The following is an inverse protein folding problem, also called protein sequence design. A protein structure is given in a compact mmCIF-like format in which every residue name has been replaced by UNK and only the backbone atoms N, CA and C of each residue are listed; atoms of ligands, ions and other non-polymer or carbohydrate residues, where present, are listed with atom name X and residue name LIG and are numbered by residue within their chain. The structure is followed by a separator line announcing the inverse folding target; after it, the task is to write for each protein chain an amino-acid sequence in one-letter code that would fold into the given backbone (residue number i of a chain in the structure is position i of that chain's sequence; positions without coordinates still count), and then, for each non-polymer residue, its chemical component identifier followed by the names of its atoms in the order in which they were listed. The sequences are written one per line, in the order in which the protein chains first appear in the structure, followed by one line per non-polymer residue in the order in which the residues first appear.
data_IF_234149950069
#
_entry.id   IF_234149950069
#
_cell.length_a   1.000
_cell.length_b   1.000
_cell.length_c   1.000
_cell.angle_alpha   90.00
_cell.angle_beta   90.00
_cell.angle_gamma   90.00
#
_symmetry.space_group_name_H-M   'P 1'
#
loop_
_entity.id
_entity.type
_entity.pdbx_description
1 polymer ?
#
# COMPACT_ATOMS: atom_id res chain seq x y z
N UNK A 1 15.30 1.98 10.19
CA UNK A 1 15.08 2.60 11.58
C UNK A 1 13.50 2.86 11.07
N UNK A 2 12.38 1.80 11.82
CA UNK A 2 10.89 1.61 11.41
C UNK A 2 10.73 1.58 13.33
N UNK A 3 9.00 2.11 13.32
CA UNK A 3 8.62 2.40 15.03
C UNK A 3 9.14 2.95 16.01
N UNK A 4 9.47 2.25 16.72
CA UNK A 4 10.27 3.18 17.87
C UNK A 4 12.13 3.38 17.77
N UNK A 5 12.11 2.22 17.37
CA UNK A 5 13.70 2.22 16.81
C UNK A 5 14.57 3.27 16.09
N UNK A 6 15.11 4.21 16.85
CA UNK A 6 15.96 5.00 16.25
C UNK A 6 17.79 4.51 16.75
N UNK A 7 18.35 3.53 15.60
CA UNK A 7 19.84 3.34 16.21
C UNK A 7 20.78 4.28 16.80
N UNK A 8 21.48 3.92 17.11
CA UNK A 8 22.73 4.86 18.22
C UNK A 8 23.21 5.51 16.76
N UNK A 9 24.11 6.90 17.15
CA UNK A 9 24.41 7.50 16.30
C UNK A 9 25.98 6.93 15.88
N UNK A 10 26.49 6.20 16.56
CA UNK A 10 27.61 5.28 16.42
C UNK A 10 27.04 4.39 14.86
N UNK A 11 26.15 3.96 15.44
CA UNK A 11 25.47 2.90 14.05
C UNK A 11 25.06 3.55 12.97
N UNK A 12 24.65 5.08 12.80
CA UNK A 12 24.22 5.85 11.85
C UNK A 12 25.44 6.21 10.89
N UNK A 13 26.39 6.68 12.01
CA UNK A 13 28.06 7.16 11.14
C UNK A 13 28.82 5.78 10.31
N UNK A 14 28.63 4.74 10.82
CA UNK A 14 28.94 3.72 10.10
C UNK A 14 28.14 2.70 9.33
N UNK A 15 26.80 3.34 8.76
CA UNK A 15 25.93 2.39 8.08
C UNK A 15 26.02 3.23 6.73
N UNK A 16 26.56 2.07 5.70
CA UNK A 16 26.40 2.51 4.16
C UNK A 16 25.07 2.74 3.35
N UNK A 17 23.96 2.34 4.14
CA UNK A 17 22.61 2.28 3.69
C UNK A 17 22.30 2.56 4.95
N UNK A 18 21.04 3.51 5.06
CA UNK A 18 20.35 3.66 5.66
C UNK A 18 18.43 3.72 5.03
N UNK A 19 17.59 2.61 5.67
CA UNK A 19 16.51 2.04 5.47
C UNK A 19 15.55 2.99 6.54
N UNK A 20 14.61 4.29 6.18
CA UNK A 20 13.51 4.50 7.19
C UNK A 20 12.33 5.05 6.78
N UNK A 21 11.73 4.93 7.44
CA UNK A 21 9.97 5.89 7.34
C UNK A 21 10.13 7.32 7.15
N UNK A 22 9.49 7.91 6.54
CA UNK A 22 9.56 9.35 6.17
C UNK A 22 9.41 10.01 7.28
N UNK A 23 8.60 9.58 8.31
CA UNK A 23 8.89 10.44 10.40
C UNK A 23 9.99 10.35 10.45
N UNK A 24 10.45 9.23 10.59
CA UNK A 24 12.22 8.87 11.09
C UNK A 24 13.21 9.67 10.36
N UNK A 25 12.99 10.01 8.99
CA UNK A 25 13.99 10.55 8.46
C UNK A 25 13.91 12.22 8.64
N UNK A 26 12.77 12.80 8.46
CA UNK A 26 12.24 14.24 8.97
C UNK A 26 13.09 14.99 10.21
N UNK A 27 12.26 13.53 11.31
CA UNK A 27 13.29 14.12 13.04
C UNK A 27 14.54 13.89 12.82
N UNK A 28 15.19 13.66 12.12
CA UNK A 28 16.67 13.40 11.51
C UNK A 28 17.16 14.49 10.90
N UNK A 29 16.97 14.88 9.78
CA UNK A 29 17.05 15.40 8.58
C UNK A 29 16.90 17.20 9.50
N UNK A 30 16.18 17.74 10.19
CA UNK A 30 15.91 18.95 10.82
C UNK A 30 17.30 19.37 11.05
N UNK A 31 17.51 18.74 12.23
CA UNK A 31 18.95 19.48 12.83
C UNK A 31 20.53 18.87 11.54
N UNK A 32 20.43 19.11 10.10
CA UNK A 32 20.95 18.99 9.63
C UNK A 32 22.74 19.46 9.27
N UNK A 33 22.73 20.74 9.92
CA UNK A 33 23.81 21.45 10.56
C UNK A 33 24.41 20.75 11.14
N UNK A 34 24.42 20.41 12.31
CA UNK A 34 24.79 19.59 13.82
C UNK A 34 25.09 18.12 13.22
N UNK A 35 24.32 17.16 12.12
CA UNK A 35 24.55 16.24 12.22
C UNK A 35 25.10 16.07 10.44
N UNK A 36 26.41 15.69 10.47
CA UNK A 36 27.48 15.42 9.32
C UNK A 36 26.87 14.31 9.12
N UNK A 37 26.03 13.15 9.55
CA UNK A 37 25.73 12.13 8.93
C UNK A 37 24.68 12.52 7.63
N UNK A 38 23.60 13.37 8.24
CA UNK A 38 23.29 13.73 6.91
C UNK A 38 23.41 14.66 5.79
N UNK A 39 24.51 15.19 5.41
CA UNK A 39 25.60 16.21 4.30
C UNK A 39 26.30 14.80 3.80
N UNK A 40 26.58 13.66 4.31
CA UNK A 40 27.20 12.97 3.56
C UNK A 40 26.43 12.23 3.16
N UNK A 41 24.78 11.81 3.07
CA UNK A 41 24.29 11.17 1.96
C UNK A 41 24.58 11.81 0.91
N UNK A 42 24.33 10.70 -0.41
CA UNK A 42 25.27 10.84 -1.47
C UNK A 42 23.58 10.23 -2.62
N UNK A 43 23.37 9.23 -1.82
CA UNK A 43 21.84 9.14 -2.88
C UNK A 43 20.62 8.86 -1.90
N UNK A 44 19.79 9.65 -2.15
CA UNK A 44 18.40 9.31 -1.77
C UNK A 44 17.31 8.60 -2.80
N UNK A 45 17.09 7.32 -2.15
CA UNK A 45 16.01 6.41 -3.27
C UNK A 45 14.96 6.98 -2.21
N UNK A 46 13.22 7.25 -3.33
CA UNK A 46 12.16 7.46 -2.60
C UNK A 46 11.52 6.48 -3.03
N UNK A 47 11.20 5.51 -2.80
CA UNK A 47 10.33 4.28 -3.11
C UNK A 47 8.99 4.97 -2.60
N UNK A 48 8.10 4.90 -3.66
CA UNK A 48 6.39 5.24 -4.23
C UNK A 48 6.45 6.60 -3.56
N UNK A 49 6.71 7.36 -4.44
CA UNK A 49 6.76 8.48 -4.35
C UNK A 49 5.47 9.71 -4.53
N UNK A 50 4.61 8.54 -5.54
CA UNK A 50 3.29 9.03 -5.84
C UNK A 50 2.09 9.03 -4.35
N UNK A 51 2.72 8.56 -3.46
CA UNK A 51 2.21 8.69 -1.89
C UNK A 51 2.24 10.11 -1.98
N UNK A 52 2.60 10.95 -2.29
CA UNK A 52 2.77 12.45 -1.99
C UNK A 52 1.63 12.98 -2.07
N UNK A 53 0.24 12.65 -2.60
CA UNK A 53 -1.04 13.07 -2.60
C UNK A 53 -1.91 12.03 -1.07
N UNK A 54 -1.15 10.93 -0.54
CA UNK A 54 -2.04 10.58 0.98
C UNK A 54 -1.24 11.96 2.13
N UNK A 55 -2.25 11.29 3.34
CA UNK A 55 -2.04 11.68 4.44
C UNK A 55 -0.74 12.19 5.27
N UNK A 56 0.15 10.89 4.78
CA UNK A 56 1.76 11.07 4.91
C UNK A 56 2.83 12.14 3.86
N UNK A 57 1.75 12.15 2.83
CA UNK A 57 2.54 12.76 1.82
C UNK A 57 3.50 14.41 1.79
N UNK A 58 2.67 14.91 2.85
CA UNK A 58 3.45 16.30 3.28
C UNK A 58 4.91 15.96 3.99
N UNK A 59 5.15 14.70 4.74
CA UNK A 59 6.33 14.77 5.64
C UNK A 59 7.40 14.10 4.13
N UNK A 60 7.29 13.51 3.64
CA UNK A 60 7.85 12.72 2.42
C UNK A 60 7.82 14.67 1.48
N UNK A 61 7.79 15.11 0.97
CA UNK A 61 7.20 15.93 0.37
C UNK A 61 8.45 17.25 1.10
N UNK A 62 8.27 17.50 2.13
CA UNK A 62 9.19 17.86 3.18
C UNK A 62 10.51 17.87 3.34
N UNK A 63 10.80 16.56 3.48
CA UNK A 63 12.03 16.07 3.09
C UNK A 63 12.94 15.81 1.62
N UNK A 64 12.02 15.51 0.71
CA UNK A 64 12.65 16.03 -0.39
C UNK A 64 13.09 17.45 -0.63
N UNK A 65 12.26 18.22 -0.62
CA UNK A 65 12.42 19.68 -0.75
C UNK A 65 13.75 19.98 0.18
N UNK A 66 13.66 19.52 1.72
CA UNK A 66 15.47 19.70 2.47
C UNK A 66 16.47 18.98 1.96
N UNK A 67 16.04 17.69 1.35
CA UNK A 67 17.67 17.22 0.77
C UNK A 67 17.95 18.04 0.03
N UNK A 68 17.09 18.69 -1.34
CA UNK A 68 17.60 19.38 -2.19
C UNK A 68 18.04 20.60 -1.71
N UNK A 69 17.61 21.12 -0.79
CA UNK A 69 18.11 22.40 -0.80
C UNK A 69 19.68 22.08 0.14
N UNK A 70 19.62 21.57 1.15
CA UNK A 70 20.91 20.69 1.37
C UNK A 70 21.96 20.63 0.19
N UNK A 71 21.82 19.73 -0.92
CA UNK A 71 22.42 19.44 -1.48
C UNK A 71 22.58 20.70 -2.71
N UNK A 72 22.39 22.13 -2.51
CA UNK A 72 22.61 23.17 -3.05
C UNK A 72 23.20 24.00 -1.99
N UNK A 73 23.29 23.91 -1.18
CA UNK A 73 24.18 24.34 0.24
C UNK A 73 25.62 23.64 0.54
N UNK A 74 25.69 22.67 -0.30
CA UNK A 74 26.86 22.01 0.26
C UNK A 74 27.49 21.37 -1.34
N UNK A 75 28.55 21.32 -1.14
CA UNK A 75 29.52 20.65 -2.37
C UNK A 75 29.43 19.59 -2.77
N UNK A 76 28.70 18.84 -2.30
CA UNK A 76 28.35 17.12 -2.19
C UNK A 76 26.90 17.20 -2.88
N UNK A 77 26.73 17.07 -4.15
CA UNK A 77 25.50 16.63 -5.07
C UNK A 77 24.43 15.11 -4.59
N UNK A 78 23.66 15.36 -4.33
CA UNK A 78 22.82 14.55 -3.35
C UNK A 78 22.23 13.98 -4.97
N UNK A 79 22.28 12.68 -4.97
CA UNK A 79 21.85 12.05 -6.47
C UNK A 79 20.23 11.80 -5.76
N UNK A 80 19.10 11.78 -6.74
CA UNK A 80 17.80 11.24 -6.21
C UNK A 80 17.54 10.23 -7.16
N UNK A 81 16.98 9.38 -6.67
CA UNK A 81 16.26 8.43 -7.55
C UNK A 81 14.59 8.13 -7.10
N UNK A 82 13.38 8.36 -7.63
CA UNK A 82 12.08 8.28 -7.61
C UNK A 82 11.51 7.24 -7.90
N UNK A 83 10.91 6.46 -7.16
CA UNK A 83 10.29 5.18 -7.84
C UNK A 83 8.90 4.96 -7.64
N UNK A 84 8.19 4.99 -8.52
CA UNK A 84 6.62 5.27 -8.41
C UNK A 84 5.83 4.29 -9.60
N UNK A 85 4.65 4.21 -9.10
CA UNK A 85 3.25 3.94 -10.07
C UNK A 85 3.24 4.42 -11.41
N UNK A 86 2.99 4.96 -12.46
CA UNK A 86 2.05 5.40 -13.27
C UNK A 86 1.53 6.87 -13.22
N UNK A 87 2.03 7.74 -13.07
CA UNK A 87 1.87 9.34 -13.24
C UNK A 87 1.72 9.76 -14.54
N UNK A 88 0.13 11.04 -13.93
CA UNK A 88 -0.38 11.80 -15.00
C UNK A 88 0.84 12.91 -15.23
N UNK A 89 1.17 12.75 -14.21
CA UNK A 89 1.75 14.38 -13.87
C UNK A 89 3.33 14.29 -13.71
N UNK A 90 4.01 13.20 -14.47
CA UNK A 90 5.39 12.93 -13.97
C UNK A 90 6.45 14.00 -14.32
N UNK A 91 6.25 14.88 -15.20
CA UNK A 91 7.10 16.05 -15.50
C UNK A 91 7.15 16.65 -14.45
N UNK A 92 5.97 17.50 -13.76
CA UNK A 92 5.98 17.98 -12.39
C UNK A 92 7.35 17.65 -11.29
N UNK A 93 6.70 16.17 -11.46
CA UNK A 93 7.67 15.02 -10.26
C UNK A 93 9.30 15.08 -10.64
N UNK A 94 9.13 15.50 -11.56
CA UNK A 94 10.68 15.26 -12.53
C UNK A 94 11.78 16.48 -11.88
N UNK A 95 10.70 17.60 -12.35
CA UNK A 95 11.68 19.13 -12.45
C UNK A 95 11.37 19.28 -10.95
N UNK A 96 10.70 19.11 -10.21
CA UNK A 96 10.58 19.60 -8.46
C UNK A 96 11.89 18.16 -8.02
N UNK A 97 12.62 17.03 -8.69
CA UNK A 97 13.62 16.11 -7.79
C UNK A 97 14.51 16.68 -8.58
N UNK A 98 14.66 17.85 -9.71
CA UNK A 98 15.96 17.92 -10.55
C UNK A 98 16.06 17.07 -11.53
N UNK A 99 15.15 16.33 -12.25
CA UNK A 99 15.58 15.16 -12.92
C UNK A 99 15.47 15.75 -14.06
N UNK A 100 16.34 15.18 -15.14
CA UNK A 100 16.41 15.77 -16.44
C UNK A 100 15.42 14.78 -17.74
N UNK A 101 15.24 15.25 -18.44
CA UNK A 101 14.53 14.41 -19.39
C UNK A 101 14.54 13.02 -19.68
N UNK A 102 16.15 12.94 -19.91
CA UNK A 102 16.81 11.53 -20.11
C UNK A 102 16.47 10.39 -19.36
N UNK A 103 16.58 11.30 -17.59
CA UNK A 103 16.11 10.32 -16.56
C UNK A 103 14.81 10.13 -16.26
N UNK A 104 13.70 10.84 -17.10
CA UNK A 104 12.68 10.71 -16.83
C UNK A 104 11.64 9.45 -17.78
N UNK A 105 11.91 7.90 -16.24
CA UNK A 105 10.78 7.00 -17.14
C UNK A 105 9.42 7.03 -16.89
N UNK A 106 8.74 7.59 -17.43
CA UNK A 106 7.06 7.11 -17.30
C UNK A 106 5.98 6.57 -18.10
N UNK A 107 5.75 5.02 -17.90
CA UNK A 107 5.09 4.01 -18.07
C UNK A 107 3.76 3.98 -18.31
N UNK A 108 3.37 3.55 -19.15
CA UNK A 108 1.79 3.82 -19.68
C UNK A 108 1.44 2.44 -17.92
N UNK A 109 0.16 2.45 -17.48
CA UNK A 109 0.22 1.26 -16.74
C UNK A 109 -0.01 0.27 -16.92
N UNK A 110 -0.72 -0.31 -18.36
CA UNK A 110 -0.37 -1.49 -18.80
C UNK A 110 0.92 -2.14 -19.22
N UNK A 111 2.19 -1.48 -18.97
CA UNK A 111 3.24 -2.16 -19.10
C UNK A 111 3.80 -2.53 -18.04
N UNK A 112 3.23 -4.11 -17.21
CA UNK A 112 3.49 -4.67 -16.61
C UNK A 112 4.12 -5.93 -16.78
N UNK A 113 5.08 -6.84 -16.12
CA UNK A 113 5.41 -7.78 -16.42
C UNK A 113 4.78 -8.97 -16.77
N UNK A 114 3.81 -8.79 -16.18
CA UNK A 114 2.54 -10.02 -15.98
C UNK A 114 1.20 -8.80 -16.21
N UNK A 115 0.54 -8.90 -17.34
CA UNK A 115 -0.42 -7.96 -17.65
C UNK A 115 -1.69 -8.42 -16.72
N UNK A 116 -2.55 -7.51 -16.14
CA UNK A 116 -3.54 -7.34 -15.36
C UNK A 116 -4.57 -7.58 -16.06
N UNK A 117 -5.84 -8.25 -15.96
CA UNK A 117 -6.75 -8.33 -16.78
C UNK A 117 -7.93 -8.13 -15.21
N UNK A 118 -8.84 -6.62 -15.63
CA UNK A 118 -9.13 -6.26 -14.31
C UNK A 118 -11.34 -6.08 -14.62
N UNK A 119 -12.02 -6.69 -14.10
CA UNK A 119 -13.08 -6.46 -13.78
C UNK A 119 -13.63 -5.43 -12.59
N UNK A 120 -14.26 -4.76 -13.09
CA UNK A 120 -14.98 -3.69 -11.91
C UNK A 120 -16.59 -3.90 -11.97
N UNK A 121 -17.28 -4.53 -11.14
CA UNK A 121 -18.79 -4.97 -10.72
C UNK A 121 -19.17 -3.73 -9.68
N UNK A 122 -20.19 -2.98 -10.02
CA UNK A 122 -21.17 -2.16 -8.77
C UNK A 122 -22.27 -3.04 -8.52
N UNK A 123 -22.71 -2.16 -6.90
CA UNK A 123 -23.82 -3.01 -6.28
C UNK A 123 -24.41 -1.94 -5.68
N UNK A 124 -24.80 -2.02 -6.13
CA UNK A 124 -26.62 -0.84 -5.52
C UNK A 124 -26.87 -1.27 -3.88
N UNK A 125 -27.17 -0.16 -3.41
CA UNK A 125 -27.66 -0.40 -2.06
C UNK A 125 -26.68 0.24 -1.23
N UNK A 126 -27.61 1.90 -0.30
CA UNK A 126 -27.01 2.38 0.37
C UNK A 126 -25.99 2.28 1.64
N UNK A 127 -26.92 1.29 2.58
CA UNK A 127 -25.95 0.55 3.95
C UNK A 127 -24.93 0.01 3.27
N UNK A 128 -23.91 -0.69 3.79
CA UNK A 128 -22.32 -0.85 4.07
C UNK A 128 -22.95 -2.84 3.78
N UNK A 129 -23.26 -2.73 5.44
CA UNK A 129 -23.44 -4.42 5.43
C UNK A 129 -24.40 -5.14 4.65
N UNK A 130 -25.22 -4.97 4.28
CA UNK A 130 -26.26 -5.51 3.24
C UNK A 130 -25.44 -5.29 1.84
N UNK A 131 -24.93 -4.71 1.65
CA UNK A 131 -24.09 -4.28 0.51
C UNK A 131 -23.07 -5.15 0.12
N UNK A 132 -22.21 -5.39 1.67
CA UNK A 132 -21.08 -6.05 1.82
C UNK A 132 -21.35 -7.48 1.89
N UNK A 133 -22.36 -8.00 2.28
CA UNK A 133 -23.01 -9.46 2.25
C UNK A 133 -23.41 -9.52 0.42
N UNK A 134 -24.19 -9.12 0.54
CA UNK A 134 -24.45 -9.17 -1.44
C UNK A 134 -23.08 -9.41 -2.81
N UNK A 135 -21.66 -9.00 -2.32
CA UNK A 135 -20.87 -9.44 -2.51
C UNK A 135 -20.20 -10.77 -2.48
N UNK A 136 -20.73 -11.22 -1.58
CA UNK A 136 -20.25 -12.52 -1.35
C UNK A 136 -20.22 -13.78 -1.83
N UNK A 137 -21.43 -14.03 -2.67
CA UNK A 137 -21.67 -15.07 -3.79
C UNK A 137 -20.78 -14.72 -5.16
N UNK A 138 -20.74 -13.19 -5.16
CA UNK A 138 -19.87 -13.13 -6.70
C UNK A 138 -18.84 -13.43 -6.34
N UNK A 139 -18.14 -13.12 -5.35
CA UNK A 139 -16.75 -13.08 -4.98
C UNK A 139 -16.37 -14.54 -4.50
N UNK A 140 -16.95 -15.79 -4.45
CA UNK A 140 -17.23 -16.78 -4.27
C UNK A 140 -16.84 -17.11 -6.13
N UNK A 141 -17.81 -16.40 -6.47
CA UNK A 141 -17.98 -17.27 -8.75
C UNK A 141 -16.92 -16.67 -9.13
N UNK A 142 -16.43 -15.59 -8.64
CA UNK A 142 -14.85 -15.23 -9.34
C UNK A 142 -13.68 -16.06 -8.74
N UNK A 143 -13.42 -16.23 -7.45
CA UNK A 143 -12.79 -17.23 -7.42
C UNK A 143 -12.94 -18.68 -7.98
N UNK A 144 -14.22 -19.73 -8.60
CA UNK A 144 -14.09 -20.83 -9.27
C UNK A 144 -14.24 -19.96 -11.16
N UNK A 145 -14.09 -19.42 -11.28
CA UNK A 145 -14.42 -18.69 -12.63
C UNK A 145 -12.73 -18.17 -12.99
N UNK A 146 -11.91 -17.06 -12.12
CA UNK A 146 -10.85 -17.20 -12.60
C UNK A 146 -9.54 -17.64 -11.83
N UNK A 147 -10.18 -18.16 -10.74
CA UNK A 147 -8.78 -19.16 -10.13
C UNK A 147 -8.87 -19.78 -9.42
N UNK A 148 -9.61 -21.27 -10.34
CA UNK A 148 -9.92 -22.23 -9.49
C UNK A 148 -8.62 -23.02 -8.85
N UNK A 149 -7.56 -23.25 -9.56
CA UNK A 149 -6.41 -24.18 -8.39
C UNK A 149 -5.40 -22.74 -7.91
N UNK A 150 -5.59 -21.90 -8.39
CA UNK A 150 -4.17 -20.60 -8.04
C UNK A 150 -4.69 -19.56 -6.83
N UNK A 151 -3.77 -19.07 -6.08
CA UNK A 151 -4.52 -18.50 -4.83
C UNK A 151 -4.89 -17.30 -5.46
N UNK A 152 -5.80 -16.94 -4.04
CA UNK A 152 -6.75 -15.52 -4.20
C UNK A 152 -6.16 -15.17 -3.21
N UNK A 153 -6.35 -14.21 -3.23
CA UNK A 153 -6.11 -12.53 -2.15
C UNK A 153 -7.46 -12.12 -1.96
N UNK A 154 -8.20 -11.59 -1.25
CA UNK A 154 -9.28 -11.16 -0.81
C UNK A 154 -9.38 -9.88 0.31
N UNK A 155 -9.11 -9.05 -0.52
CA UNK A 155 -8.67 -7.61 0.49
C UNK A 155 -10.49 -7.07 1.05
N UNK A 156 -10.58 -6.95 2.15
CA UNK A 156 -11.83 -6.05 2.95
C UNK A 156 -11.57 -5.41 3.58
N UNK A 157 -12.17 -3.83 4.27
CA UNK A 157 -12.35 -3.11 5.02
C UNK A 157 -11.93 -3.24 6.95
N UNK A 158 -12.63 -4.43 7.32
CA UNK A 158 -12.42 -4.93 8.51
C UNK A 158 -11.92 -6.24 9.11
N UNK A 159 -11.39 -6.29 10.03
CA UNK A 159 -11.12 -7.49 11.12
C UNK A 159 -12.67 -8.54 11.11
N UNK A 160 -13.84 -7.27 10.70
CA UNK A 160 -14.89 -8.39 11.03
C UNK A 160 -15.11 -9.28 9.97
N UNK A 161 -14.70 -7.98 9.06
CA UNK A 161 -15.22 -8.53 7.76
C UNK A 161 -14.92 -9.62 7.01
N UNK A 162 -13.31 -9.65 7.48
CA UNK A 162 -12.30 -11.09 7.36
C UNK A 162 -12.67 -12.09 7.50
N UNK A 163 -13.48 -11.97 8.79
CA UNK A 163 -14.20 -13.45 9.61
C UNK A 163 -15.84 -13.49 8.57
N UNK A 164 -16.05 -12.67 8.71
CA UNK A 164 -17.85 -13.12 8.04
C UNK A 164 -17.29 -13.15 6.36
N UNK A 165 -16.78 -13.01 5.72
CA UNK A 165 -16.67 -13.23 4.41
C UNK A 165 -15.89 -14.51 4.33
N UNK A 166 -14.80 -15.11 5.27
CA UNK A 166 -14.36 -16.55 5.35
C UNK A 166 -15.58 -16.99 5.57
N UNK A 167 -16.47 -17.17 6.45
CA UNK A 167 -17.52 -17.85 6.85
C UNK A 167 -18.59 -18.49 5.97
N UNK A 168 -18.75 -17.17 5.10
CA UNK A 168 -20.06 -17.25 3.81
C UNK A 168 -19.24 -17.70 2.66
N UNK A 169 -17.74 -17.69 2.78
CA UNK A 169 -16.94 -18.71 1.35
C UNK A 169 -17.12 -19.69 1.86
N UNK A 170 -16.65 -20.32 3.30
CA UNK A 170 -17.53 -21.83 3.64
C UNK A 170 -18.51 -22.59 3.36
N UNK A 171 -19.68 -21.37 3.29
CA UNK A 171 -21.18 -21.56 3.19
C UNK A 171 -21.97 -22.15 1.88
N UNK A 172 -20.61 -21.43 1.20
CA UNK A 172 -21.17 -21.33 -0.82
C UNK A 172 -20.33 -22.47 -0.89
N UNK A 173 -18.80 -22.90 -0.42
CA UNK A 173 -18.13 -24.02 -0.98
C UNK A 173 -18.85 -25.34 -0.50
N UNK A 174 -19.52 -25.70 0.38
CA UNK A 174 -20.28 -26.41 1.59
C UNK A 174 -21.35 -26.92 0.23
N UNK A 175 -21.89 -25.93 -0.39
CA UNK A 175 -22.95 -26.18 -1.11
C UNK A 175 -22.49 -26.90 -2.37
N UNK A 176 -21.46 -26.50 -3.02
CA UNK A 176 -20.97 -27.48 -3.82
C UNK A 176 -20.45 -28.12 -3.79
N UNK A 177 -19.81 -28.49 -5.11
CA UNK A 177 -19.03 -30.44 -5.51
C UNK A 177 -18.60 -30.72 -4.16
N UNK A 178 -17.38 -29.76 -3.79
CA UNK A 178 -16.28 -30.10 -3.34
C UNK A 178 -15.67 -28.60 -2.29
N UNK A 179 -16.48 -29.06 -1.28
CA UNK A 179 -16.42 -28.45 -0.07
C UNK A 179 -15.10 -27.98 0.36
N UNK A 180 -13.84 -29.02 0.10
CA UNK A 180 -12.22 -28.71 0.65
C UNK A 180 -11.88 -28.18 -0.68
N UNK A 181 -12.11 -27.13 -1.44
CA UNK A 181 -11.80 -27.27 -2.85
C UNK A 181 -10.34 -26.59 -2.21
N UNK A 182 -10.47 -25.73 -1.79
CA UNK A 182 -9.10 -24.61 -1.50
C UNK A 182 -8.21 -24.80 -0.35
N UNK A 183 -8.09 -26.17 0.08
CA UNK A 183 -7.16 -27.04 0.80
C UNK A 183 -6.48 -27.59 -0.10
N UNK A 184 -5.03 -27.27 -0.13
CA UNK A 184 -4.13 -28.28 -0.73
C UNK A 184 -2.96 -29.29 -0.32
N UNK A 185 -3.99 -29.87 0.96
CA UNK A 185 -2.78 -30.68 2.04
C UNK A 185 -3.60 -31.61 2.88
N UNK A 186 -2.88 -32.78 3.16
CA UNK A 186 -3.19 -34.05 3.80
C UNK A 186 -3.44 -33.95 5.35
N UNK A 187 -5.14 -34.20 5.65
CA UNK A 187 -5.14 -34.06 6.86
C UNK A 187 -4.17 -34.25 8.39
N UNK A 188 -3.14 -34.92 8.41
CA UNK A 188 -2.68 -35.01 8.87
C UNK A 188 -1.77 -34.09 9.21
N UNK A 189 -1.56 -33.49 8.46
CA UNK A 189 -0.46 -32.40 8.22
C UNK A 189 -1.09 -31.16 8.59
N UNK A 190 -2.75 -30.69 8.42
CA UNK A 190 -4.09 -29.78 9.18
C UNK A 190 -3.84 -29.91 10.35
N UNK A 191 -3.95 -31.19 10.84
CA UNK A 191 -4.52 -31.09 12.13
C UNK A 191 -2.91 -30.70 13.37
N UNK A 192 -1.50 -31.05 12.60
CA UNK A 192 -0.51 -30.38 13.48
C UNK A 192 -0.50 -28.79 13.36
N UNK A 193 -1.02 -28.23 12.38
CA UNK A 193 -0.89 -27.04 12.12
C UNK A 193 -1.92 -26.44 12.72
N UNK A 194 -3.38 -26.87 12.68
CA UNK A 194 -4.47 -26.39 13.86
C UNK A 194 -4.26 -26.43 15.00
N UNK A 195 -2.89 -27.44 15.48
CA UNK A 195 -3.14 -27.26 16.90
C UNK A 195 -2.11 -25.66 17.44
N UNK A 196 -1.18 -25.82 16.29
CA UNK A 196 -0.21 -24.28 16.72
C UNK A 196 -1.47 -23.01 16.66
N UNK A 197 -2.40 -22.83 15.59
CA UNK A 197 -3.21 -21.67 15.74
C UNK A 197 -3.88 -21.40 16.84
N UNK A 198 -3.97 -20.16 17.55
CA UNK A 198 -4.14 -19.85 18.87
C UNK A 198 -5.50 -18.92 18.55
N UNK A 199 -5.97 -18.38 17.10
CA UNK A 199 -6.88 -17.82 16.75
C UNK A 199 -8.48 -18.82 16.56
N UNK A 200 -9.63 -18.83 17.04
CA UNK A 200 -10.14 -19.67 17.09
C UNK A 200 -11.04 -19.69 15.77
N UNK A 201 -11.59 -18.36 15.17
CA UNK A 201 -11.63 -18.27 13.96
C UNK A 201 -10.51 -18.57 12.82
N UNK A 202 -10.12 -18.25 12.60
CA UNK A 202 -8.59 -18.74 12.13
C UNK A 202 -8.19 -20.26 11.81
N UNK A 203 -8.11 -20.60 12.95
CA UNK A 203 -8.66 -22.39 13.15
C UNK A 203 -9.91 -23.19 12.10
N UNK A 204 -10.99 -22.43 12.63
CA UNK A 204 -11.90 -23.15 11.76
C UNK A 204 -11.67 -22.84 10.34
N UNK A 205 -11.33 -21.55 9.67
CA UNK A 205 -11.57 -21.24 8.50
C UNK A 205 -10.29 -22.07 7.33
N UNK A 206 -9.66 -22.45 8.30
CA UNK A 206 -8.28 -23.03 8.26
C UNK A 206 -8.41 -24.16 7.66
N UNK A 207 -8.95 -25.05 8.14
CA UNK A 207 -9.84 -26.50 8.12
C UNK A 207 -10.21 -26.84 6.15
N UNK A 208 -10.88 -25.33 5.70
CA UNK A 208 -11.62 -25.18 4.63
C UNK A 208 -10.76 -24.48 3.54
N UNK A 209 -9.09 -24.46 3.57
CA UNK A 209 -8.45 -24.04 2.97
C UNK A 209 -8.50 -22.31 2.94
N UNK A 210 -9.06 -21.68 3.73
CA UNK A 210 -9.42 -20.32 3.70
C UNK A 210 -8.85 -20.00 5.14
N UNK A 211 -7.13 -18.49 4.86
CA UNK A 211 -6.81 -18.21 5.74
C UNK A 211 -7.36 -16.69 6.22
N UNK A 212 -6.79 -15.87 6.86
CA UNK A 212 -7.75 -15.05 7.80
C UNK A 212 -6.15 -13.64 8.16
N UNK A 213 -6.22 -13.03 7.17
CA UNK A 213 -5.11 -11.71 8.10
C UNK A 213 -5.42 -10.82 7.84
N UNK A 214 -5.09 -9.77 9.37
CA UNK A 214 -5.51 -8.80 9.90
C UNK A 214 -4.22 -8.21 11.26
N UNK A 215 -4.22 -6.94 11.21
CA UNK A 215 -3.33 -6.77 12.45
C UNK A 215 -4.06 -6.85 13.92
N UNK A 216 -4.87 -7.63 14.13
CA UNK A 216 -5.52 -8.59 15.29
C UNK A 216 -4.98 -9.84 15.91
N UNK A 217 -4.20 -10.19 14.92
CA UNK A 217 -3.83 -11.93 15.04
C UNK A 217 -2.41 -11.37 15.47
N UNK A 218 -2.17 -12.33 16.52
CA UNK A 218 -1.02 -12.21 17.21
C UNK A 218 -0.11 -12.82 15.92
N UNK A 219 1.48 -12.76 16.06
CA UNK A 219 2.55 -12.60 14.91
C UNK A 219 3.13 -14.17 14.53
N UNK A 220 2.78 -15.01 15.23
CA UNK A 220 2.43 -16.33 15.46
C UNK A 220 1.53 -16.98 14.29
N UNK A 221 0.58 -16.74 14.59
CA UNK A 221 -0.36 -17.03 13.58
C UNK A 221 -0.53 -16.04 12.46
N UNK A 222 -0.11 -14.73 12.15
CA UNK A 222 0.41 -14.01 10.76
C UNK A 222 1.48 -14.51 10.05
N UNK A 223 2.22 -15.05 10.98
CA UNK A 223 3.70 -15.63 10.15
C UNK A 223 3.18 -17.11 9.48
N UNK A 224 2.04 -17.56 10.35
CA UNK A 224 2.03 -19.15 9.96
C UNK A 224 1.12 -19.01 8.72
N UNK A 225 -0.20 -18.30 8.80
CA UNK A 225 -1.01 -17.78 7.26
C UNK A 225 -0.12 -17.61 6.01
N UNK A 226 0.59 -16.74 6.68
CA UNK A 226 1.59 -16.33 5.29
C UNK A 226 2.59 -17.23 4.77
N UNK A 227 2.92 -18.28 5.43
CA UNK A 227 3.84 -19.24 5.32
C UNK A 227 2.96 -20.63 4.10
N UNK A 228 1.85 -20.56 4.93
CA UNK A 228 0.47 -21.69 4.79
C UNK A 228 0.28 -21.15 2.68
N UNK A 229 0.02 -19.58 2.89
CA UNK A 229 -0.23 -19.08 1.78
C UNK A 229 0.56 -19.20 0.45
N UNK A 230 1.79 -18.75 1.05
CA UNK A 230 3.32 -18.83 -0.19
C UNK A 230 3.52 -20.06 -0.40
N UNK A 231 3.45 -21.09 0.22
CA UNK A 231 3.55 -22.38 -0.15
C UNK A 231 2.57 -23.32 -0.74
N UNK A 232 1.08 -22.42 -1.00
CA UNK A 232 -0.05 -23.05 -1.46
C UNK A 232 -0.73 -24.05 -1.04
N UNK A 233 -0.37 -24.07 -0.04
CA UNK A 233 -0.97 -25.01 1.22
C UNK A 233 -2.65 -24.91 1.17
N UNK A 234 -2.81 -23.22 1.23
CA UNK A 234 -3.93 -22.65 1.73
C UNK A 234 -4.48 -22.06 0.17
N UNK A 235 -5.64 -21.71 -0.61
CA UNK A 235 -5.66 -21.03 -1.60
C UNK A 235 -6.10 -19.40 -1.62
N UNK A 236 -7.10 -19.50 -0.97
CA UNK A 236 -7.93 -18.40 0.03
C UNK A 236 -7.09 -17.30 0.90
N UNK A 237 -7.00 -16.45 0.73
CA UNK A 237 -6.45 -15.32 1.94
C UNK A 237 -7.23 -14.43 1.73
N UNK A 238 -8.05 -14.01 3.18
CA UNK A 238 -9.12 -12.81 3.28
C UNK A 238 -8.65 -11.98 4.27
N UNK A 239 -8.05 -10.99 3.73
CA UNK A 239 -6.98 -9.82 4.39
C UNK A 239 -7.98 -8.27 4.44
N UNK A 240 -7.21 -7.66 5.44
CA UNK A 240 -7.15 -6.22 5.45
C UNK A 240 -6.49 -5.52 4.82
N UNK A 241 -6.65 -4.06 3.92
CA UNK A 241 -5.66 -3.56 3.38
C UNK A 241 -4.27 -3.48 4.06
N UNK A 242 -4.23 -3.13 5.28
CA UNK A 242 -2.70 -2.70 5.37
C UNK A 242 -1.58 -3.88 5.03
N UNK A 243 -2.55 -5.15 4.28
CA UNK A 243 -1.55 -6.28 3.71
C UNK A 243 -1.06 -5.52 2.34
N UNK A 244 -1.64 -4.81 2.20
CA UNK A 244 -1.27 -4.25 0.27
C UNK A 244 0.12 -3.79 0.34
N UNK A 245 0.17 -3.46 1.70
CA UNK A 245 1.89 -2.30 1.85
C UNK A 245 2.81 -3.54 2.50
N UNK A 246 2.43 -4.24 3.31
CA UNK A 246 3.27 -5.28 4.50
C UNK A 246 3.86 -6.42 4.19
N UNK A 247 3.29 -7.20 2.98
CA UNK A 247 4.00 -8.42 2.96
C UNK A 247 4.25 -8.53 0.99
N UNK A 248 5.14 -9.31 0.64
CA UNK A 248 5.32 -10.15 -0.66
C UNK A 248 4.34 -11.20 -0.51
N UNK A 249 2.70 -10.99 -0.83
CA UNK A 249 2.40 -12.61 -0.78
C UNK A 249 1.44 -12.44 -2.46
N UNK A 250 2.18 -12.48 -3.44
CA UNK A 250 1.18 -12.48 -4.97
C UNK A 250 0.76 -13.17 -5.09
N UNK A 251 -0.53 -13.22 -5.37
CA UNK A 251 -2.00 -13.55 -5.92
C UNK A 251 -1.49 -13.97 -7.33
N UNK A 252 -2.50 -15.46 -8.06
CA UNK A 252 -3.06 -15.24 -9.61
C UNK A 252 -4.36 -14.06 -9.58
N UNK A 253 -5.25 -14.40 -8.45
CA UNK A 253 -6.61 -13.39 -8.73
C UNK A 253 -6.73 -12.71 -7.34
N UNK A 254 -6.53 -11.25 -7.39
CA UNK A 254 -6.86 -10.72 -6.44
C UNK A 254 -8.70 -9.87 -6.26
N UNK A 255 -9.40 -10.09 -5.05
CA UNK A 255 -10.88 -9.31 -5.07
C UNK A 255 -10.73 -8.15 -3.96
N UNK A 256 -11.33 -7.37 -4.79
CA UNK A 256 -11.41 -5.66 -3.50
C UNK A 256 -12.62 -6.10 -3.20
N UNK A 257 -12.95 -6.50 -2.15
CA UNK A 257 -14.29 -6.50 -1.59
C UNK A 257 -14.88 -5.58 -1.16
N UNK A 258 -15.68 -4.22 -1.49
CA UNK A 258 -15.75 -3.22 -0.92
C UNK A 258 -14.61 -2.18 -1.05
N UNK A 259 -14.85 -1.15 -1.26
CA UNK A 259 -13.88 -0.29 -1.85
C UNK A 259 -14.08 1.15 -0.88
N UNK A 260 -14.42 1.19 0.51
CA UNK A 260 -15.19 2.34 1.33
C UNK A 260 -14.69 1.39 2.90
N UNK A 261 -14.12 2.79 3.74
CA UNK A 261 -13.61 1.82 4.88
C UNK A 261 -14.55 2.44 6.05
N UNK A 262 -14.86 2.36 7.49
CA UNK A 262 -15.35 2.82 8.10
C UNK A 262 -14.33 4.28 9.51
N UNK A 263 -14.33 5.35 8.94
CA UNK A 263 -13.64 6.08 9.76
C UNK A 263 -14.25 6.51 10.88
N UNK A 264 -13.64 6.29 11.75
CA UNK A 264 -13.78 6.58 13.74
C UNK A 264 -13.65 7.98 13.51
N UNK A 265 -12.78 8.74 12.98
CA UNK A 265 -12.75 10.14 13.38
C UNK A 265 -14.25 11.35 13.01
N UNK A 266 -14.79 11.05 11.68
CA UNK A 266 -15.31 11.46 10.89
C UNK A 266 -16.90 10.57 10.70
N UNK A 267 -16.86 9.53 12.15
CA UNK A 267 -18.15 8.39 11.92
C UNK A 267 -18.84 8.35 10.68
N UNK A 268 -17.76 7.95 9.87
CA UNK A 268 -18.69 7.74 8.23
C UNK A 268 -18.10 6.53 7.69
N UNK A 269 -18.85 6.05 6.69
CA UNK A 269 -17.80 5.32 5.94
C UNK A 269 -17.43 5.82 4.72
N UNK A 270 -16.01 6.29 4.45
CA UNK A 270 -15.30 7.18 3.41
C UNK A 270 -14.24 5.74 2.71
N UNK A 271 -13.88 6.52 1.41
CA UNK A 271 -13.43 5.56 0.24
C UNK A 271 -12.00 5.73 0.34
N UNK A 272 -11.65 4.23 0.14
CA UNK A 272 -10.10 4.29 -0.23
C UNK A 272 -9.29 4.98 -1.17
N UNK A 273 -8.43 5.44 -0.35
CA UNK A 273 -7.21 6.11 -1.67
C UNK A 273 -7.07 5.05 -2.77
N UNK A 274 -7.24 5.95 -3.93
CA UNK A 274 -6.90 5.09 -5.38
C UNK A 274 -5.47 4.13 -5.10
N UNK A 275 -4.96 4.83 -4.45
CA UNK A 275 -3.46 4.44 -4.19
C UNK A 275 -3.25 2.92 -3.79
N UNK A 276 -4.10 3.17 -2.53
CA UNK A 276 -4.77 1.37 -2.11
C UNK A 276 -4.89 0.82 -2.65
N UNK A 277 -6.07 0.94 -3.70
CA UNK A 277 -6.63 0.08 -4.36
C UNK A 277 -5.63 -0.73 -5.46
N UNK A 278 -5.09 0.49 -6.03
CA UNK A 278 -4.00 0.24 -6.82
C UNK A 278 -2.92 -1.09 -6.46
N UNK A 279 -2.54 -0.80 -5.32
CA UNK A 279 -1.38 -1.71 -4.62
C UNK A 279 -2.03 -3.46 -4.20
N UNK A 280 -3.32 -2.76 -3.80
CA UNK A 280 -4.53 -3.99 -3.41
C UNK A 280 -4.23 -5.12 -4.71
N UNK A 281 -4.20 -4.02 -6.05
CA UNK A 281 -4.54 -4.60 -7.39
C UNK A 281 -3.38 -5.52 -7.73
N UNK A 282 -2.01 -4.60 -7.58
CA UNK A 282 -0.85 -4.86 -7.86
C UNK A 282 -0.44 -6.01 -7.93
N UNK A 283 -0.38 -6.69 -6.12
CA UNK A 283 -0.99 -8.22 -5.69
C UNK A 283 -0.95 -9.38 -6.81
N UNK A 284 -1.81 -8.64 -7.60
CA UNK A 284 -2.45 -9.97 -8.78
C UNK A 284 -1.51 -10.19 -9.56
N UNK A 285 -1.60 -11.40 -10.20
CA UNK A 285 0.16 -11.59 -11.30
C UNK A 285 1.26 -12.41 -10.18
N UNK A 286 1.67 -13.26 -10.35
CA UNK A 286 2.95 -13.91 -10.20
C UNK A 286 3.71 -14.24 -10.99
N UNK A 287 4.59 -13.13 -11.03
CA UNK A 287 5.85 -13.02 -11.79
C UNK A 287 6.62 -14.35 -12.23
N UNK A 288 6.87 -14.73 -12.99
CA UNK A 288 7.52 -16.28 -13.23
C UNK A 288 6.34 -17.44 -13.06
N UNK A 289 5.09 -17.46 -12.87
CA UNK A 289 4.65 -18.45 -12.59
C UNK A 289 3.06 -17.98 -13.15
N UNK A 290 2.86 -16.80 -13.45
CA UNK A 290 1.29 -16.76 -14.30
C UNK A 290 1.77 -16.28 -15.24
N UNK A 291 0.81 -16.03 -16.31
CA UNK A 291 0.96 -15.30 -17.66
C UNK A 291 -0.03 -13.96 -17.82
N UNK A 292 -0.78 -14.55 -16.75
CA UNK A 292 -1.66 -13.06 -16.63
C UNK A 292 -1.89 -12.77 -15.12
N UNK A 293 -2.49 -11.50 -14.66
CA UNK A 293 -2.88 -12.08 -13.10
C UNK A 293 -4.32 -11.26 -13.45
N UNK A 294 -5.54 -11.39 -12.68
CA UNK A 294 -7.36 -11.37 -12.69
C UNK A 294 -6.98 -10.12 -10.92
N UNK A 295 -7.66 -9.11 -11.34
CA UNK A 295 -8.35 -8.79 -10.11
C UNK A 295 -9.65 -7.85 -10.57
N UNK A 296 -10.84 -8.15 -9.73
CA UNK A 296 -11.73 -8.37 -9.22
C UNK A 296 -12.14 -7.08 -8.44
N UNK A 297 -13.18 -5.89 -8.64
CA UNK A 297 -13.09 -5.08 -7.56
C UNK A 297 -14.72 -5.03 -7.78
N UNK A 298 -15.50 -5.09 -6.46
CA UNK A 298 -16.62 -4.88 -6.38
C UNK A 298 -17.16 -3.75 -5.25
N UNK A 299 -17.73 -3.08 -5.93
CA UNK A 299 -18.01 -1.42 -5.60
C UNK A 299 -18.89 -1.06 -5.59
N UNK A 300 -19.29 -0.04 -4.67
CA UNK A 300 -20.64 0.96 -4.88
C UNK A 300 -21.16 1.35 -6.32
N UNK A 301 -22.30 0.90 -6.91
CA UNK A 301 -22.52 0.94 -7.89
C UNK A 301 -22.16 2.57 -8.33
N UNK A 302 -22.49 4.10 -7.56
CA UNK A 302 -22.28 4.95 -8.35
C UNK A 302 -20.46 5.22 -8.41
N UNK A 303 -19.99 4.86 -7.74
CA UNK A 303 -18.67 4.62 -7.94
C UNK A 303 -17.74 3.89 -9.49
N UNK A 304 -18.11 3.07 -10.04
CA UNK A 304 -17.94 2.01 -10.79
C UNK A 304 -17.38 2.97 -11.77
N UNK A 305 -17.79 4.09 -12.38
CA UNK A 305 -17.41 4.78 -13.10
C UNK A 305 -16.22 5.44 -12.95
N UNK A 306 -16.18 6.24 -11.73
CA UNK A 306 -14.70 6.52 -11.39
C UNK A 306 -13.68 5.46 -10.99
N UNK A 307 -13.57 4.40 -10.68
CA UNK A 307 -12.56 3.36 -10.34
C UNK A 307 -11.77 2.92 -12.34
N UNK A 308 -13.28 2.76 -13.00
CA UNK A 308 -13.06 2.51 -14.33
C UNK A 308 -12.06 3.41 -14.86
N UNK A 309 -11.94 4.85 -14.66
CA UNK A 309 -11.38 6.13 -15.51
C UNK A 309 -10.38 5.63 -14.91
N UNK A 310 -9.53 5.47 -13.61
CA UNK A 310 -8.20 5.52 -13.35
C UNK A 310 -7.58 4.56 -13.26
N UNK A 311 -8.26 3.10 -13.88
CA UNK A 311 -7.37 1.84 -14.53
C UNK A 311 -6.82 2.23 -15.41
N UNK A 312 -7.51 3.11 -16.60
CA UNK A 312 -6.38 3.22 -17.67
C UNK A 312 -5.71 4.72 -18.05
N UNK A 313 -6.15 5.73 -17.09
CA UNK A 313 -5.73 7.01 -16.63
C UNK A 313 -4.79 7.14 -15.82
N UNK A 314 -3.56 7.05 -15.81
CA UNK A 314 -3.06 7.24 -14.56
C UNK A 314 -3.30 8.53 -13.82
N UNK A 315 -3.34 8.47 -11.78
CA UNK A 315 -3.39 9.77 -11.85
C UNK A 315 -2.46 10.63 -11.54
N UNK A 316 -3.19 12.04 -10.93
CA UNK A 316 -2.47 13.30 -10.89
C UNK A 316 -2.23 13.31 -9.34
N UNK A 317 -0.98 13.08 -9.15
CA UNK A 317 -0.48 13.82 -7.76
C UNK A 317 -0.27 15.13 -7.41
N UNK A 318 -1.33 15.74 -6.48
CA UNK A 318 -1.21 17.00 -5.96
C UNK A 318 -0.21 16.85 -4.76
N UNK A 319 -0.02 18.21 -3.89
CA UNK A 319 0.26 18.81 -2.68
C UNK A 319 -0.52 18.31 -1.80
N UNK A 320 -0.59 17.72 -0.69
CA UNK A 320 -1.39 18.33 0.28
C UNK A 320 -0.08 19.42 1.22
N UNK A 321 0.65 19.48 1.04
CA UNK A 321 1.33 20.34 2.10
C UNK A 321 0.78 21.36 2.33
N UNK A 322 -0.43 22.06 2.01
CA UNK A 322 -1.29 23.40 2.74
C UNK A 322 -2.11 23.49 3.89
N UNK A 323 -2.17 22.02 4.26
CA UNK A 323 -3.17 21.99 5.43
C UNK A 323 -2.10 21.56 6.89
N UNK A 324 -0.74 21.08 6.24
CA UNK A 324 0.01 21.12 7.53
C UNK A 324 1.09 21.80 7.33
N UNK A 325 1.32 23.39 6.35
CA UNK A 325 2.49 24.11 6.48
C UNK A 325 3.17 24.27 7.33
N UNK A 326 2.16 25.25 8.33
CA UNK A 326 2.16 25.44 9.69
C UNK A 326 3.21 24.50 11.17
N UNK A 327 3.57 23.23 11.25
CA UNK A 327 3.95 22.28 11.49
C UNK A 327 5.89 22.60 10.87
N UNK A 328 5.71 22.55 9.64
CA UNK A 328 6.97 22.92 8.62
C UNK A 328 7.46 23.82 8.86
N UNK A 329 7.04 25.00 8.30
CA UNK A 329 7.53 26.12 9.03
C UNK A 329 8.43 26.50 10.00
N UNK A 330 7.63 26.42 10.91
CA UNK A 330 7.98 25.99 12.79
C UNK A 330 9.04 25.65 12.97
N UNK A 331 9.28 24.01 12.14
CA UNK A 331 10.37 22.93 12.56
C UNK A 331 11.39 23.95 11.59
N UNK A 332 11.55 24.51 10.15
CA UNK A 332 12.72 24.91 9.78
C UNK A 332 13.12 26.66 10.45
N UNK A 333 12.39 27.29 10.93
CA UNK A 333 12.54 28.18 11.85
C UNK A 333 13.41 28.19 13.11
N UNK A 334 12.61 26.91 13.80
CA UNK A 334 13.81 26.43 14.93
C UNK A 334 15.24 26.00 14.75
N UNK A 335 15.03 25.25 13.29
CA UNK A 335 16.18 24.76 12.69
C UNK A 335 17.25 25.66 12.01
N UNK A 336 16.85 27.33 11.93
CA UNK A 336 17.10 28.75 11.80
C UNK A 336 17.35 28.15 10.19
N UNK A 337 16.62 27.84 9.33
CA UNK A 337 16.90 27.33 7.42
C UNK A 337 16.25 28.53 7.79
N UNK A 338 15.00 29.20 8.04
CA UNK A 338 14.03 30.52 7.89
C UNK A 338 14.43 31.39 9.00
N UNK A 339 15.35 32.34 9.30
CA UNK A 339 14.97 33.35 10.05
C UNK A 339 14.04 34.62 9.39
N UNK A 340 13.70 34.96 8.33
CA UNK A 340 12.22 35.66 7.50
C UNK A 340 11.74 35.82 7.14
N UNK A 341 10.52 36.28 6.97
CA UNK A 341 9.15 36.15 5.39
C UNK A 341 9.85 35.74 4.03
N UNK A 342 11.04 36.08 3.73
CA UNK A 342 11.61 36.33 2.26
C UNK A 342 12.70 35.07 2.36
N UNK A 343 12.51 34.36 3.16
CA UNK A 343 13.37 33.19 3.47
C UNK A 343 12.56 31.93 3.44
N UNK A 344 11.06 32.21 4.32
CA UNK A 344 9.94 31.53 4.14
C UNK A 344 9.69 31.16 2.89
N UNK A 345 9.30 32.40 1.64
CA UNK A 345 9.04 32.44 0.68
C UNK A 345 10.19 31.32 0.08
N UNK A 346 11.24 31.82 -0.40
CA UNK A 346 12.31 31.27 -0.70
C UNK A 346 11.90 29.72 -0.67
N UNK A 347 11.92 29.35 0.75
CA UNK A 347 11.98 27.99 1.15
C UNK A 347 10.97 27.70 0.59
N UNK A 348 9.59 27.95 0.27
CA UNK A 348 8.64 27.15 -0.34
C UNK A 348 8.87 27.04 -1.71
N UNK A 349 9.56 27.38 -2.60
CA UNK A 349 9.82 27.51 -3.95
C UNK A 349 10.68 26.25 -4.00
N UNK A 350 11.23 25.36 -3.06
CA UNK A 350 11.30 24.14 -3.42
C UNK A 350 10.36 23.22 -3.20
N UNK A 351 9.56 23.14 -2.52
CA UNK A 351 8.45 22.34 -2.56
C UNK A 351 7.86 22.46 -3.74
N UNK A 352 7.02 20.46 -3.60
CA UNK A 352 6.43 20.34 -4.66
C UNK A 352 4.78 20.87 -5.16
N UNK A 353 4.35 21.41 -4.01
CA UNK A 353 3.17 22.51 -3.59
C UNK A 353 3.64 23.87 -4.57
N UNK A 354 4.66 24.39 -5.00
CA UNK A 354 4.63 25.37 -5.36
C UNK A 354 5.32 24.85 -7.37
N UNK A 355 5.22 23.73 -7.30
CA UNK A 355 4.98 23.28 -8.99
C UNK A 355 3.96 23.15 -9.18
N UNK A 356 2.65 23.18 -8.43
CA UNK A 356 1.44 22.80 -8.69
C UNK A 356 0.62 23.57 -8.21
N UNK A 357 0.92 24.93 -7.64
CA UNK A 357 0.41 26.33 -7.47
C UNK A 357 0.28 26.94 -9.12
#
# INVERSE_FOLDING_TARGET
MTGDFTPDMVALLSADIIISTPEKWDGISRSWHSRSYVMKVGLMILDEIHLLGADRGPILEVIVSRMRYISSQTERSIRFVGLSTALANARDLADWLGVRDDGLFNFKPSVRPVPLEVHIQGYPGKFYCPRMNSMNKPAYAAICTHSPDKPVLIFVSSRRQTRLTALDLIQLAASDEKPTQFLSMADNSLDMILSQVTDSNLRHTLQFGIGLHHAGLNDRDRSLVEELFSNNKIQVLVCTSTLAWGVNLPAHLVIIKGTEYYDGKTKRYVDYVITDILQMMGRAGRPQYDQHGKAVILVHEPKKSFYKKFLYEPFPVESNLREHLHDHINAEIVSSTIGNKEEAIIYLTWTYLYRRL
#
